data_IF_301546824302
#
_entry.id   IF_301546824302
#
_cell.length_a   1.000
_cell.length_b   1.000
_cell.length_c   1.000
_cell.angle_alpha   90.00
_cell.angle_beta   90.00
_cell.angle_gamma   90.00
#
_symmetry.space_group_name_H-M   'P 1'
#
loop_
_entity.id
_entity.type
_entity.pdbx_description
1 polymer ?
#
# COMPACT_ATOMS: atom_id res chain seq x y z
N UNK A 1 -3.56 -19.35 -12.74
CA UNK A 1 -3.90 -19.19 -14.27
C UNK A 1 -2.51 -19.38 -14.79
N UNK A 2 -2.40 -19.75 -15.86
CA UNK A 2 -0.67 -19.66 -16.51
C UNK A 2 -0.93 -18.80 -17.39
N UNK A 3 0.62 -18.04 -17.67
CA UNK A 3 0.65 -16.80 -18.50
C UNK A 3 0.38 -17.28 -19.52
N UNK A 4 0.71 -18.48 -20.38
CA UNK A 4 0.07 -18.53 -22.06
C UNK A 4 -1.74 -18.68 -22.06
N UNK A 5 -2.21 -19.29 -21.13
CA UNK A 5 -3.41 -19.28 -20.98
C UNK A 5 -3.91 -17.97 -20.95
N UNK A 6 -4.04 -17.19 -20.35
CA UNK A 6 -4.18 -15.64 -19.64
C UNK A 6 -4.21 -14.84 -20.86
N UNK A 7 -2.72 -15.12 -21.73
CA UNK A 7 -2.50 -14.44 -22.93
C UNK A 7 -3.47 -15.07 -24.22
N UNK A 8 -3.66 -16.17 -24.40
CA UNK A 8 -4.30 -16.71 -25.22
C UNK A 8 -6.11 -16.02 -25.40
N UNK A 9 -6.38 -16.36 -24.15
CA UNK A 9 -7.89 -15.62 -24.00
C UNK A 9 -7.58 -14.18 -23.95
N UNK A 10 -6.79 -13.26 -23.80
CA UNK A 10 -6.48 -12.15 -24.32
C UNK A 10 -6.87 -11.51 -25.65
N UNK A 11 -6.04 -12.24 -26.23
CA UNK A 11 -5.84 -12.33 -27.85
C UNK A 11 -7.46 -12.96 -28.43
N UNK A 12 -8.31 -13.65 -27.90
CA UNK A 12 -9.58 -14.12 -27.86
C UNK A 12 -10.60 -12.79 -27.85
N UNK A 13 -10.29 -12.05 -26.72
CA UNK A 13 -11.30 -10.65 -26.40
C UNK A 13 -10.49 -9.58 -27.44
N UNK A 14 -9.47 -9.72 -27.81
CA UNK A 14 -8.83 -8.68 -28.49
C UNK A 14 -9.70 -9.08 -30.20
N UNK A 15 -9.13 -10.00 -30.66
CA UNK A 15 -9.94 -10.49 -31.87
C UNK A 15 -11.56 -10.11 -31.65
N UNK A 16 -12.15 -10.25 -30.76
CA UNK A 16 -13.46 -10.22 -30.96
C UNK A 16 -14.16 -8.43 -30.72
N UNK A 17 -13.17 -7.74 -30.25
CA UNK A 17 -13.59 -6.68 -30.01
C UNK A 17 -12.80 -5.31 -30.99
N UNK A 18 -12.06 -6.27 -32.22
CA UNK A 18 -11.37 -5.36 -33.30
C UNK A 18 -10.14 -4.78 -32.60
N UNK A 19 -9.54 -5.35 -31.73
CA UNK A 19 -8.25 -4.37 -31.23
C UNK A 19 -7.06 -5.18 -31.70
N UNK A 20 -5.91 -4.41 -31.73
CA UNK A 20 -4.74 -4.59 -32.19
C UNK A 20 -4.26 -5.25 -31.37
N UNK A 21 -3.51 -6.37 -30.38
CA UNK A 21 -3.22 -6.57 -29.44
C UNK A 21 -1.79 -7.03 -29.70
N UNK A 22 -0.66 -6.53 -29.14
CA UNK A 22 0.78 -7.34 -29.36
C UNK A 22 1.21 -8.10 -28.17
N UNK A 23 1.99 -9.37 -28.25
CA UNK A 23 2.48 -9.76 -27.37
C UNK A 23 2.79 -8.80 -26.03
N UNK A 24 3.82 -7.69 -26.85
CA UNK A 24 4.04 -6.59 -25.19
C UNK A 24 2.76 -6.16 -24.46
N UNK A 25 1.46 -5.57 -25.10
CA UNK A 25 0.67 -5.39 -24.32
C UNK A 25 -0.03 -6.83 -23.23
N UNK A 26 -0.27 -7.99 -24.25
CA UNK A 26 -0.50 -9.11 -23.44
C UNK A 26 0.66 -9.31 -22.26
N UNK A 27 1.78 -9.36 -22.25
CA UNK A 27 2.90 -9.28 -20.84
C UNK A 27 2.69 -7.95 -20.07
N UNK A 28 2.02 -6.77 -20.09
CA UNK A 28 1.74 -6.05 -19.35
C UNK A 28 0.88 -6.28 -18.85
N UNK A 29 -0.55 -6.66 -19.13
CA UNK A 29 -1.47 -7.47 -18.39
C UNK A 29 -1.41 -8.53 -17.95
N UNK A 30 -0.36 -9.20 -17.83
CA UNK A 30 0.10 -10.25 -17.10
C UNK A 30 0.69 -9.81 -16.05
N UNK A 31 1.38 -8.73 -15.98
CA UNK A 31 2.08 -8.54 -14.74
C UNK A 31 1.47 -8.01 -13.47
N UNK A 32 0.38 -6.99 -14.71
CA UNK A 32 -0.94 -6.39 -13.37
C UNK A 32 -1.53 -7.52 -12.85
N UNK A 33 -2.02 -8.62 -13.48
CA UNK A 33 -3.21 -9.69 -13.39
C UNK A 33 -2.43 -11.10 -12.69
N UNK A 34 -1.46 -11.42 -12.67
CA UNK A 34 -0.73 -12.50 -12.00
C UNK A 34 -1.09 -12.52 -10.81
N UNK A 35 -1.51 -11.80 -9.64
CA UNK A 35 -1.63 -12.21 -8.37
C UNK A 35 -3.06 -12.61 -8.28
N UNK A 36 -3.66 -12.25 -9.19
CA UNK A 36 -5.64 -12.69 -9.37
C UNK A 36 -5.34 -13.92 -9.14
N UNK A 37 -6.63 -14.35 -8.82
CA UNK A 37 -6.96 -15.79 -8.90
C UNK A 37 -7.71 -15.93 -10.48
N UNK A 38 -7.51 -17.35 -11.15
CA UNK A 38 -7.83 -17.51 -12.12
C UNK A 38 -9.45 -17.31 -12.00
N UNK A 39 -10.32 -18.13 -11.74
CA UNK A 39 -11.50 -17.85 -11.75
C UNK A 39 -12.04 -16.30 -11.67
N UNK A 40 -11.66 -15.64 -11.21
CA UNK A 40 -11.68 -14.27 -11.34
C UNK A 40 -11.02 -13.56 -12.43
N UNK A 41 -10.41 -14.07 -12.80
CA UNK A 41 -9.32 -13.50 -14.18
C UNK A 41 -10.52 -14.23 -15.71
N UNK A 42 -11.00 -15.40 -15.39
CA UNK A 42 -11.89 -15.95 -16.29
C UNK A 42 -13.09 -15.45 -16.15
N UNK A 43 -13.71 -14.87 -15.23
CA UNK A 43 -14.95 -14.24 -14.92
C UNK A 43 -14.74 -13.21 -15.46
N UNK A 44 -13.38 -12.43 -15.32
CA UNK A 44 -13.75 -10.74 -15.89
C UNK A 44 -14.04 -10.99 -17.65
N UNK A 45 -12.58 -11.56 -17.76
CA UNK A 45 -12.87 -11.57 -19.45
C UNK A 45 -14.01 -12.02 -19.73
N UNK A 46 -14.54 -13.42 -19.67
CA UNK A 46 -15.73 -13.61 -19.82
C UNK A 46 -16.70 -12.26 -19.69
N UNK A 47 -17.41 -11.22 -18.70
CA UNK A 47 -17.88 -10.40 -18.58
C UNK A 47 -17.53 -9.53 -19.67
N UNK A 48 -16.08 -9.41 -20.41
CA UNK A 48 -16.19 -8.12 -20.79
C UNK A 48 -16.16 -8.62 -22.12
N UNK A 49 -16.35 -9.51 -22.78
CA UNK A 49 -16.80 -10.27 -23.82
C UNK A 49 -17.94 -10.03 -24.06
N UNK A 50 -18.94 -10.29 -23.30
CA UNK A 50 -20.27 -9.74 -23.35
C UNK A 50 -20.74 -8.46 -23.64
N UNK A 51 -20.26 -7.89 -22.47
CA UNK A 51 -20.11 -6.41 -21.87
C UNK A 51 -19.85 -5.00 -22.40
N UNK A 52 -18.31 -5.10 -22.85
CA UNK A 52 -17.38 -4.35 -23.20
C UNK A 52 -17.77 -4.01 -24.75
N UNK A 53 -17.78 -2.54 -25.23
CA UNK A 53 -18.07 -2.44 -26.42
C UNK A 53 -16.63 -1.72 -27.26
N UNK A 54 -15.53 -1.90 -26.23
CA UNK A 54 -14.26 -1.36 -26.49
C UNK A 54 -13.37 -2.54 -25.63
N UNK A 55 -12.28 -2.40 -26.06
CA UNK A 55 -11.14 -3.55 -25.10
C UNK A 55 -11.02 -2.80 -23.59
N UNK A 56 -11.36 -3.63 -23.41
CA UNK A 56 -10.83 -3.22 -21.72
C UNK A 56 -9.59 -2.66 -20.82
N UNK A 57 -9.83 -1.43 -21.07
CA UNK A 57 -8.10 -0.96 -19.86
C UNK A 57 -7.92 -2.34 -18.91
N UNK A 58 -7.05 -1.83 -18.22
CA UNK A 58 -6.18 -3.13 -17.07
C UNK A 58 -7.43 -2.88 -15.87
N UNK A 59 -7.59 -1.13 -15.39
CA UNK A 59 -8.42 -0.91 -14.51
C UNK A 59 -10.39 -1.49 -14.52
N UNK A 60 -10.61 -1.37 -15.44
CA UNK A 60 -11.79 -1.78 -16.08
C UNK A 60 -11.95 -3.37 -15.94
N UNK A 61 -11.34 -4.43 -16.17
CA UNK A 61 -10.75 -5.66 -15.62
C UNK A 61 -10.57 -5.96 -13.97
N UNK A 62 -9.88 -4.79 -13.65
CA UNK A 62 -10.20 -4.68 -12.14
C UNK A 62 -11.36 -4.90 -11.62
N UNK A 63 -11.87 -3.46 -12.31
CA UNK A 63 -13.48 -3.06 -11.59
C UNK A 63 -14.62 -4.24 -11.68
N UNK A 64 -14.39 -5.51 -12.17
CA UNK A 64 -15.10 -6.67 -13.01
C UNK A 64 -14.89 -7.19 -11.64
N UNK A 65 -13.38 -7.86 -11.40
CA UNK A 65 -12.79 -8.66 -10.61
C UNK A 65 -13.27 -7.95 -8.99
N UNK A 66 -13.43 -7.27 -9.00
CA UNK A 66 -13.62 -6.60 -7.05
C UNK A 66 -15.30 -6.27 -7.24
N UNK A 67 -16.11 -5.98 -8.20
CA UNK A 67 -17.69 -6.08 -8.29
C UNK A 67 -17.51 -4.10 -8.07
N UNK A 68 -16.97 -3.57 -8.77
CA UNK A 68 -16.69 -1.82 -8.73
C UNK A 68 -17.18 -1.63 -10.42
N UNK A 69 -18.52 -0.91 -9.89
CA UNK A 69 -19.13 -0.47 -11.29
C UNK A 69 -18.69 0.80 -11.94
N UNK A 70 -17.25 1.42 -11.86
CA UNK A 70 -17.04 2.21 -12.23
C UNK A 70 -15.23 2.94 -11.70
N UNK A 71 -14.72 2.88 -12.64
CA UNK A 71 -13.36 3.71 -12.45
C UNK A 71 -12.23 4.66 -11.70
N UNK A 72 -13.89 5.57 -11.42
CA UNK A 72 -13.88 6.20 -10.48
C UNK A 72 -13.98 5.79 -8.95
N UNK A 73 -14.58 4.74 -9.01
CA UNK A 73 -14.64 4.14 -7.31
C UNK A 73 -13.14 3.24 -7.39
N UNK A 74 -12.87 2.55 -7.78
CA UNK A 74 -11.57 2.02 -7.99
C UNK A 74 -10.51 3.14 -7.58
N UNK A 75 -10.23 4.03 -8.47
CA UNK A 75 -9.02 4.89 -7.87
C UNK A 75 -9.15 5.76 -6.24
N UNK A 76 -10.40 6.64 -6.05
CA UNK A 76 -10.79 6.64 -4.99
C UNK A 76 -10.86 5.24 -3.38
N UNK A 77 -10.93 4.14 -4.15
CA UNK A 77 -10.25 3.27 -3.31
C UNK A 77 -8.83 3.11 -3.54
N UNK A 78 -8.18 3.02 -4.26
CA UNK A 78 -6.82 2.56 -4.27
C UNK A 78 -6.29 4.03 -3.57
N UNK A 79 -6.72 5.09 -3.85
CA UNK A 79 -5.93 6.84 -3.14
C UNK A 79 -5.81 6.41 -1.42
N UNK A 80 -7.45 5.97 -1.04
CA UNK A 80 -7.71 6.08 0.95
C UNK A 80 -7.06 4.95 0.92
N UNK A 81 -6.62 3.89 -0.21
CA UNK A 81 -5.59 2.64 0.67
C UNK A 81 -3.89 3.12 0.90
N UNK A 82 -3.80 4.25 -0.08
CA UNK A 82 -2.21 4.66 -0.05
C UNK A 82 -2.52 6.16 1.10
N UNK A 83 -3.32 6.71 1.54
CA UNK A 83 -3.37 7.68 2.35
C UNK A 83 -3.14 6.62 3.93
N UNK A 84 -3.98 5.91 3.69
CA UNK A 84 -4.52 4.45 5.04
C UNK A 84 -2.70 4.39 5.17
N UNK A 85 -1.91 3.56 4.19
CA UNK A 85 -0.76 3.41 4.27
C UNK A 85 0.30 4.03 4.83
N UNK A 86 0.29 5.44 4.31
CA UNK A 86 1.22 6.47 4.71
C UNK A 86 0.75 7.01 6.21
N UNK A 87 -0.23 6.99 6.73
CA UNK A 87 -0.89 7.06 8.09
C UNK A 87 -0.88 5.94 9.05
N UNK A 88 -0.27 4.51 8.91
CA UNK A 88 0.35 3.70 9.53
C UNK A 88 1.36 3.92 9.15
N UNK A 89 2.09 3.90 8.50
CA UNK A 89 3.75 4.14 8.45
C UNK A 89 4.40 5.42 9.50
N UNK A 90 3.57 6.67 9.09
CA UNK A 90 3.30 7.93 10.17
C UNK A 90 3.30 7.49 11.60
N UNK A 91 2.30 6.73 11.72
CA UNK A 91 2.38 6.25 13.13
C UNK A 91 3.10 5.38 13.43
N UNK A 92 3.75 4.24 13.02
CA UNK A 92 4.87 3.27 13.31
C UNK A 92 5.95 4.10 13.63
N UNK A 93 6.45 5.54 12.95
CA UNK A 93 7.56 6.44 12.58
C UNK A 93 7.71 7.02 14.40
N UNK A 94 6.55 7.40 14.39
CA UNK A 94 6.22 8.35 15.75
C UNK A 94 6.11 7.30 16.96
N UNK A 95 5.76 6.12 17.03
CA UNK A 95 6.09 5.06 18.09
C UNK A 95 7.33 4.69 18.27
N UNK A 96 8.27 4.52 17.18
CA UNK A 96 9.61 4.31 17.33
C UNK A 96 10.33 5.78 17.70
N UNK A 97 10.14 6.77 17.52
CA UNK A 97 10.52 7.84 17.88
C UNK A 97 10.47 8.49 19.10
N UNK A 98 8.83 7.57 20.12
CA UNK A 98 8.53 7.35 21.15
C UNK A 98 9.76 6.43 21.99
N UNK A 99 9.66 5.47 21.49
CA UNK A 99 10.43 4.77 21.91
C UNK A 99 12.01 4.77 22.09
N UNK A 100 12.40 5.17 21.25
CA UNK A 100 13.89 6.09 21.25
C UNK A 100 14.20 7.12 22.28
N UNK A 101 12.68 7.98 23.05
CA UNK A 101 12.66 8.94 23.53
C UNK A 101 12.76 8.21 24.94
N UNK A 102 12.28 7.17 25.13
CA UNK A 102 12.28 6.74 26.18
C UNK A 102 13.41 6.29 26.83
N UNK A 103 14.27 4.99 25.85
CA UNK A 103 15.58 4.52 26.05
C UNK A 103 16.65 5.69 26.22
N UNK A 104 16.48 7.02 25.45
CA UNK A 104 17.48 8.44 25.89
C UNK A 104 16.77 9.09 27.44
N UNK A 105 15.54 8.95 27.63
CA UNK A 105 14.83 9.81 28.99
C UNK A 105 15.01 8.77 30.36
N UNK A 106 15.02 7.13 30.03
CA UNK A 106 15.51 6.68 30.99
C UNK A 106 17.09 7.20 31.37
N UNK A 107 16.54 7.97 32.55
CA UNK A 107 17.56 8.51 33.31
C UNK A 107 18.02 7.09 34.37
N UNK A 108 19.05 6.68 33.25
CA UNK A 108 20.02 4.91 34.27
C UNK A 108 20.08 5.94 36.16
N UNK A 109 19.43 4.82 36.50
CA UNK A 109 19.93 5.22 38.07
C UNK A 109 21.37 5.82 38.41
N UNK A 110 22.34 5.19 38.05
CA UNK A 110 23.51 5.46 37.90
C UNK A 110 23.63 6.58 37.47
N UNK A 111 23.12 7.55 36.47
CA UNK A 111 23.32 9.04 36.46
C UNK A 111 22.78 9.97 37.18
N UNK A 112 21.28 9.70 37.77
CA UNK A 112 20.50 10.43 39.04
C UNK A 112 21.52 9.93 40.54
N UNK A 113 21.74 9.00 40.50
CA UNK A 113 23.10 9.30 41.54
C UNK A 113 24.13 9.85 41.64
N UNK A 114 24.88 9.79 40.19
CA UNK A 114 26.02 10.70 40.02
C UNK A 114 26.06 12.04 40.35
N UNK A 115 24.65 13.01 39.67
CA UNK A 115 24.29 14.10 39.91
C UNK A 115 23.63 14.38 40.92
N UNK A 116 23.05 13.47 42.10
CA UNK A 116 22.84 13.86 42.92
C UNK A 116 24.17 14.11 44.20
N UNK A 117 25.45 13.06 44.00
CA UNK A 117 26.44 13.32 44.03
C UNK A 117 27.25 14.05 44.12
N UNK A 118 27.05 15.03 43.19
CA UNK A 118 27.52 16.42 42.54
C UNK A 118 27.01 17.40 43.51
N UNK A 119 25.90 17.06 43.94
CA UNK A 119 25.32 18.33 44.92
C UNK A 119 23.91 18.92 43.95
N UNK A 120 23.87 18.50 42.94
CA UNK A 120 22.80 19.19 42.23
C UNK A 120 21.26 18.55 42.61
N UNK A 121 20.83 19.85 42.83
CA UNK A 121 19.00 19.72 43.62
C UNK A 121 18.76 18.49 42.39
N UNK A 122 17.31 18.03 42.56
CA UNK A 122 16.60 16.85 41.94
C UNK A 122 15.72 18.08 40.46
N UNK A 123 15.16 18.70 41.06
CA UNK A 123 15.16 20.14 39.81
C UNK A 123 15.83 20.71 38.82
N UNK A 124 16.83 21.15 39.01
CA UNK A 124 18.20 21.35 38.14
C UNK A 124 18.38 20.18 37.63
N UNK A 125 18.41 18.61 37.91
CA UNK A 125 18.74 17.40 36.90
C UNK A 125 17.49 17.41 36.53
N UNK A 126 16.03 17.78 37.04
CA UNK A 126 14.72 17.40 35.68
C UNK A 126 15.16 18.97 34.63
N UNK A 127 15.77 19.59 34.52
CA UNK A 127 15.90 20.93 33.72
C UNK A 127 16.99 20.22 32.65
N UNK A 128 17.60 18.81 32.71
CA UNK A 128 18.99 18.27 31.71
C UNK A 128 17.90 17.36 30.94
N UNK A 129 16.62 17.04 31.55
CA UNK A 129 16.31 16.05 30.62
C UNK A 129 15.86 16.61 29.25
N UNK A 130 15.94 15.62 28.19
CA UNK A 130 15.58 15.69 26.72
C UNK A 130 13.92 16.06 26.82
N UNK A 131 13.63 17.40 26.45
CA UNK A 131 12.19 17.74 26.51
C UNK A 131 11.46 16.44 25.34
N UNK A 132 10.19 16.43 25.34
CA UNK A 132 9.60 15.69 24.34
C UNK A 132 9.56 16.69 23.19
N UNK A 133 9.80 16.23 22.23
CA UNK A 133 9.21 16.88 20.71
C UNK A 133 7.96 17.59 20.61
N UNK A 134 7.61 18.83 20.18
CA UNK A 134 6.16 18.82 20.38
C UNK A 134 5.52 17.99 18.77
N UNK A 135 5.10 17.27 19.00
CA UNK A 135 4.79 16.37 18.02
C UNK A 135 3.67 17.46 17.04
N UNK A 136 4.53 17.86 15.73
CA UNK A 136 4.34 18.40 14.36
C UNK A 136 3.32 17.72 13.77
#
# INVERSE_FOLDING_TARGET
MNRKEFTDRLFVLALVLDHDMTQKKADAYWEIFKDYPDKELIRAINVSLKTSKFFPKPVELIGIIEGVSTGSELYDRYKAEREAQRAIERTNQLLAEREQWKKDSIVSPTKLIKALKEGKSLDEFKRTLPKPNPTT
#
